data_IF_996727844844
#
_entry.id   IF_996727844844
#
_cell.length_a   1.000
_cell.length_b   1.000
_cell.length_c   1.000
_cell.angle_alpha   90.00
_cell.angle_beta   90.00
_cell.angle_gamma   90.00
#
_symmetry.space_group_name_H-M   'P 1'
#
loop_
_entity.id
_entity.type
_entity.pdbx_description
1 polymer ?
#
# COMPACT_ATOMS: atom_id res chain seq x y z
N UNK A 1 -13.67 -37.88 -3.32
CA UNK A 1 -13.56 -36.60 -2.36
C UNK A 1 -12.00 -35.71 -2.88
N UNK A 2 -10.91 -36.24 -3.68
CA UNK A 2 -9.72 -35.06 -4.26
C UNK A 2 -10.24 -34.58 -5.39
N UNK A 3 -11.45 -35.26 -6.31
CA UNK A 3 -11.39 -34.80 -7.47
C UNK A 3 -12.67 -33.78 -7.19
N UNK A 4 -13.56 -33.29 -6.01
CA UNK A 4 -14.76 -32.61 -5.65
C UNK A 4 -13.50 -31.53 -4.87
N UNK A 5 -12.99 -31.38 -4.10
CA UNK A 5 -11.79 -30.13 -3.94
C UNK A 5 -11.31 -29.76 -4.85
N UNK A 6 -11.05 -30.16 -5.96
CA UNK A 6 -10.11 -29.63 -7.11
C UNK A 6 -11.13 -29.30 -8.07
N UNK A 7 -12.54 -29.89 -8.23
CA UNK A 7 -13.36 -29.13 -8.91
C UNK A 7 -14.11 -27.61 -8.12
N UNK A 8 -13.81 -27.71 -6.97
CA UNK A 8 -14.15 -26.53 -6.12
C UNK A 8 -13.33 -25.17 -5.86
N UNK A 9 -11.74 -25.08 -6.28
CA UNK A 9 -10.87 -24.91 -6.13
C UNK A 9 -10.43 -23.87 -7.68
N UNK A 10 -11.50 -24.71 -8.75
CA UNK A 10 -11.34 -24.15 -9.66
C UNK A 10 -12.51 -23.30 -9.76
N UNK A 11 -14.01 -23.13 -8.90
CA UNK A 11 -14.55 -22.06 -9.03
C UNK A 11 -13.94 -20.90 -8.05
N UNK A 12 -12.90 -21.01 -6.79
CA UNK A 12 -12.37 -19.69 -6.29
C UNK A 12 -12.03 -18.82 -6.93
N UNK A 13 -11.33 -19.26 -8.47
CA UNK A 13 -10.47 -17.95 -9.02
C UNK A 13 -11.39 -17.69 -10.06
N UNK A 14 -12.39 -17.76 -10.32
CA UNK A 14 -13.59 -17.10 -11.05
C UNK A 14 -14.65 -16.21 -10.39
N UNK A 15 -14.84 -16.72 -8.88
CA UNK A 15 -15.32 -15.39 -7.95
C UNK A 15 -14.67 -14.75 -7.74
N UNK A 16 -13.38 -14.90 -7.77
CA UNK A 16 -12.79 -13.99 -7.41
C UNK A 16 -12.49 -12.75 -8.24
N UNK A 17 -12.47 -13.33 -9.96
CA UNK A 17 -12.76 -12.39 -11.29
C UNK A 17 -13.90 -11.67 -10.83
N UNK A 18 -15.19 -12.14 -10.35
CA UNK A 18 -16.55 -11.71 -10.64
C UNK A 18 -16.62 -10.40 -9.55
N UNK A 19 -15.76 -10.95 -8.28
CA UNK A 19 -15.90 -9.27 -7.64
C UNK A 19 -15.13 -8.74 -8.17
N UNK A 20 -14.01 -8.94 -8.75
CA UNK A 20 -13.06 -7.78 -9.47
C UNK A 20 -13.77 -7.31 -10.60
N UNK A 21 -14.70 -7.95 -11.21
CA UNK A 21 -15.59 -7.14 -12.71
C UNK A 21 -16.49 -6.45 -11.79
N UNK A 22 -16.80 -6.43 -10.50
CA UNK A 22 -18.16 -6.07 -9.41
C UNK A 22 -17.36 -4.38 -9.29
N UNK A 23 -16.28 -4.59 -8.95
CA UNK A 23 -15.35 -2.93 -8.23
C UNK A 23 -15.03 -2.26 -9.64
N UNK A 24 -14.57 -2.91 -10.85
CA UNK A 24 -14.36 -2.95 -11.83
C UNK A 24 -15.13 -1.90 -12.72
N UNK A 25 -16.48 -2.77 -13.20
CA UNK A 25 -17.32 -2.64 -14.07
C UNK A 25 -18.61 -1.62 -13.06
N UNK A 26 -18.87 -2.15 -11.84
CA UNK A 26 -20.16 -1.43 -11.15
C UNK A 26 -19.83 -0.09 -10.50
N UNK A 27 -18.88 -0.52 -9.60
CA UNK A 27 -18.36 1.02 -9.05
C UNK A 27 -17.24 1.69 -9.29
N UNK A 28 -16.45 1.50 -10.79
CA UNK A 28 -15.41 2.26 -10.93
C UNK A 28 -14.19 2.68 -10.32
N UNK A 29 -14.20 3.86 -10.74
CA UNK A 29 -12.64 4.58 -9.63
C UNK A 29 -13.28 4.12 -7.77
N UNK A 30 -11.51 3.96 -6.98
CA UNK A 30 -12.31 3.99 -5.99
C UNK A 30 -11.50 5.04 -4.70
N UNK A 31 -11.25 6.42 -5.55
CA UNK A 31 -10.22 7.32 -4.50
C UNK A 31 -10.63 7.27 -3.31
N UNK A 32 -9.83 7.74 -2.54
CA UNK A 32 -9.85 8.10 -1.03
C UNK A 32 -11.06 8.87 -0.67
N UNK A 33 -12.06 8.82 0.35
CA UNK A 33 -12.85 9.41 0.06
C UNK A 33 -13.67 9.99 -0.73
N UNK A 34 -14.19 9.12 -1.52
CA UNK A 34 -14.80 9.25 -2.83
C UNK A 34 -15.98 8.35 -2.60
N UNK A 35 -17.05 8.79 -3.62
CA UNK A 35 -18.43 7.91 -3.59
C UNK A 35 -17.70 6.72 -4.01
N UNK A 36 -16.81 6.45 -4.67
CA UNK A 36 -16.59 4.87 -5.22
C UNK A 36 -16.20 4.14 -4.01
N UNK A 37 -14.73 4.72 -3.23
CA UNK A 37 -14.54 4.31 -1.88
C UNK A 37 -15.29 3.88 -1.19
N UNK A 38 -16.81 4.74 -0.61
CA UNK A 38 -17.99 4.19 0.13
C UNK A 38 -18.33 3.39 -0.49
N UNK A 39 -18.69 2.82 -1.72
CA UNK A 39 -19.41 1.95 -2.73
C UNK A 39 -19.09 0.86 -2.07
N UNK A 40 -17.43 0.85 -2.84
CA UNK A 40 -16.63 -0.72 -2.65
C UNK A 40 -16.65 -1.02 -1.04
N UNK A 41 -16.46 0.33 0.01
CA UNK A 41 -16.24 -0.19 1.38
C UNK A 41 -18.09 -1.14 1.81
N UNK A 42 -19.23 -0.68 1.71
CA UNK A 42 -20.50 -1.44 1.51
C UNK A 42 -20.09 -2.79 0.98
N UNK A 43 -20.15 -2.29 -0.31
CA UNK A 43 -19.50 -4.04 -1.00
C UNK A 43 -18.91 -5.33 -0.31
N UNK A 44 -17.73 -4.78 -0.24
CA UNK A 44 -16.99 -5.19 1.08
C UNK A 44 -17.57 -5.84 2.15
N UNK A 45 -17.87 -4.60 2.83
CA UNK A 45 -18.62 -5.56 3.78
C UNK A 45 -20.02 -6.26 3.96
N UNK A 46 -20.66 -6.05 2.95
CA UNK A 46 -22.05 -6.91 2.53
C UNK A 46 -21.44 -8.04 1.94
N UNK A 47 -20.15 -8.18 1.23
CA UNK A 47 -19.72 -10.00 0.99
C UNK A 47 -19.27 -10.80 2.49
N UNK A 48 -18.45 -9.96 3.13
CA UNK A 48 -17.68 -10.54 4.36
C UNK A 48 -18.84 -11.03 5.51
N UNK A 49 -19.87 -10.02 5.42
CA UNK A 49 -21.06 -10.18 6.13
C UNK A 49 -22.18 -11.75 5.72
N UNK A 50 -21.88 -11.71 4.63
CA UNK A 50 -22.65 -13.18 3.81
C UNK A 50 -21.74 -14.18 3.99
N UNK A 51 -20.10 -14.16 4.23
CA UNK A 51 -19.32 -15.22 4.10
C UNK A 51 -19.73 -15.90 5.96
N UNK A 52 -20.35 -15.07 6.08
CA UNK A 52 -20.26 -15.26 7.49
C UNK A 52 -19.47 -14.88 8.90
N UNK A 53 -18.69 -13.96 8.34
CA UNK A 53 -18.05 -13.22 9.47
C UNK A 53 -18.50 -12.41 10.37
N UNK A 54 -18.06 -11.87 11.57
CA UNK A 54 -18.53 -10.99 12.34
C UNK A 54 -17.50 -9.51 11.92
N UNK A 55 -18.44 -8.55 11.28
CA UNK A 55 -18.06 -7.60 10.57
C UNK A 55 -18.30 -6.35 11.14
N UNK A 56 -17.72 -5.73 11.37
CA UNK A 56 -17.46 -3.74 11.72
C UNK A 56 -16.57 -2.87 11.02
N UNK A 57 -16.68 -1.92 11.14
CA UNK A 57 -15.81 -0.73 10.54
C UNK A 57 -14.84 0.29 11.18
N UNK A 58 -13.85 1.04 10.99
CA UNK A 58 -12.61 1.25 12.07
C UNK A 58 -12.62 2.76 10.49
N UNK A 59 -13.84 3.70 10.74
CA UNK A 59 -13.42 5.00 10.33
C UNK A 59 -12.19 6.28 10.86
N UNK A 60 -11.92 6.97 9.74
CA UNK A 60 -10.53 7.41 10.08
C UNK A 60 -10.64 8.77 9.11
N UNK A 61 -9.88 9.98 9.54
CA UNK A 61 -9.88 10.95 8.64
C UNK A 61 -9.14 10.60 7.50
N UNK A 62 -9.11 11.34 6.60
CA UNK A 62 -8.06 11.16 5.25
C UNK A 62 -8.40 12.45 4.18
N UNK A 63 -7.46 12.52 3.63
CA UNK A 63 -7.28 13.51 2.65
C UNK A 63 -7.74 12.95 1.26
N UNK A 64 -8.49 13.44 0.13
CA UNK A 64 -8.86 12.90 -1.36
C UNK A 64 -7.71 12.48 -1.86
N UNK A 65 -6.57 13.52 -1.68
CA UNK A 65 -5.58 12.98 -2.88
C UNK A 65 -3.68 13.00 -1.78
N UNK A 66 -3.04 12.13 -2.11
CA UNK A 66 -1.51 12.72 -1.31
C UNK A 66 -1.11 13.54 -1.79
N UNK A 67 -1.20 14.26 -2.70
CA UNK A 67 -0.40 15.21 -3.52
C UNK A 67 -0.47 16.25 -2.46
N UNK A 68 -2.02 16.87 -2.00
CA UNK A 68 -1.92 18.06 -1.11
C UNK A 68 -0.88 18.23 -0.27
N UNK A 69 -0.31 17.05 0.82
CA UNK A 69 0.48 16.69 1.61
C UNK A 69 2.17 17.54 0.90
N UNK A 70 2.17 16.69 0.10
CA UNK A 70 3.49 16.99 -0.92
C UNK A 70 3.32 18.25 -1.47
N UNK A 71 2.61 18.39 -1.99
CA UNK A 71 2.28 20.20 -2.55
C UNK A 71 2.83 21.53 -1.66
N UNK A 72 1.84 20.85 -0.53
CA UNK A 72 2.07 22.19 0.76
C UNK A 72 3.88 21.70 1.20
N UNK A 73 4.32 20.80 0.97
CA UNK A 73 5.84 20.45 2.04
C UNK A 73 6.64 21.39 0.70
N UNK A 74 6.48 21.17 -1.10
CA UNK A 74 7.44 21.43 -1.57
C UNK A 74 7.12 22.93 -1.93
N UNK A 75 5.86 23.85 -1.85
CA UNK A 75 5.57 24.99 -2.16
C UNK A 75 6.25 26.06 -0.50
N UNK A 76 6.04 25.36 0.79
CA UNK A 76 7.07 26.13 1.65
C UNK A 76 8.47 26.03 1.46
N UNK A 77 8.72 24.93 0.67
CA UNK A 77 10.41 24.64 0.59
C UNK A 77 10.56 25.91 -0.24
N UNK A 78 10.26 26.32 -1.53
CA UNK A 78 10.32 27.41 -2.49
C UNK A 78 9.79 28.66 -1.76
N UNK A 79 9.14 28.54 -0.85
CA UNK A 79 9.25 30.07 0.31
C UNK A 79 10.15 30.37 0.48
N UNK A 80 10.47 29.14 0.94
CA UNK A 80 12.27 28.98 1.98
C UNK A 80 13.53 29.42 0.90
N UNK A 81 13.22 28.98 -0.04
CA UNK A 81 14.74 29.40 -1.02
C UNK A 81 14.36 30.73 -1.11
N UNK A 82 12.96 31.14 -1.94
CA UNK A 82 12.67 32.80 -2.25
C UNK A 82 13.35 33.81 -0.96
N UNK A 83 12.89 33.31 0.47
CA UNK A 83 13.66 33.85 1.66
C UNK A 83 15.05 34.16 1.76
N UNK A 84 15.31 32.73 1.66
CA UNK A 84 17.25 32.71 0.88
C UNK A 84 17.87 33.73 0.20
N UNK A 85 17.08 33.93 -1.11
CA UNK A 85 17.26 34.81 -1.89
C UNK A 85 17.06 36.24 -1.63
N UNK A 86 16.50 36.58 -0.78
CA UNK A 86 16.40 37.78 0.11
C UNK A 86 17.19 38.52 1.27
N UNK A 87 17.60 37.26 1.80
CA UNK A 87 18.80 37.22 3.03
C UNK A 87 18.29 36.93 3.82
N UNK A 88 16.48 36.42 3.85
CA UNK A 88 16.01 36.73 5.25
C UNK A 88 16.23 35.56 5.79
N UNK A 89 16.89 35.56 7.30
CA UNK A 89 17.48 34.24 7.86
C UNK A 89 16.29 33.48 8.57
N UNK A 90 15.46 33.09 8.20
CA UNK A 90 14.03 32.05 8.57
C UNK A 90 13.84 31.62 7.49
N UNK A 91 14.78 32.12 5.91
CA UNK A 91 14.75 30.96 4.89
C UNK A 91 15.10 29.56 5.01
N UNK A 92 16.26 29.25 5.68
CA UNK A 92 17.09 28.38 5.90
C UNK A 92 16.15 27.16 7.25
N UNK A 93 15.49 28.04 7.94
CA UNK A 93 14.75 27.42 8.69
C UNK A 93 13.64 26.65 8.50
N UNK A 94 12.63 27.26 7.27
CA UNK A 94 11.68 26.28 6.59
C UNK A 94 11.99 25.84 5.48
N UNK A 95 13.21 25.72 5.16
CA UNK A 95 13.78 24.33 4.27
C UNK A 95 14.24 23.19 5.04
N UNK A 96 15.03 23.32 5.71
CA UNK A 96 15.22 22.54 7.24
C UNK A 96 13.57 21.53 7.28
N UNK A 97 12.89 22.50 8.00
CA UNK A 97 11.38 21.96 8.54
C UNK A 97 10.78 21.16 7.53
N UNK A 98 10.83 21.62 5.94
CA UNK A 98 9.70 21.27 5.05
C UNK A 98 10.72 19.60 4.94
N UNK A 99 12.42 19.97 4.70
CA UNK A 99 13.24 18.71 4.79
C UNK A 99 13.18 17.48 5.54
N UNK A 100 12.80 17.86 6.81
CA UNK A 100 12.42 16.69 8.19
C UNK A 100 11.29 16.08 7.61
N UNK A 101 10.14 16.90 7.49
CA UNK A 101 8.73 16.32 7.80
C UNK A 101 8.58 15.58 5.60
N UNK A 102 9.95 16.07 4.40
CA UNK A 102 9.99 15.06 3.69
C UNK A 102 10.30 13.62 4.31
N UNK A 103 11.01 13.86 4.99
CA UNK A 103 11.95 12.46 5.16
C UNK A 103 11.28 11.75 6.27
N UNK A 104 10.41 12.29 6.95
CA UNK A 104 9.42 11.73 7.94
C UNK A 104 8.65 11.06 7.18
N UNK A 105 7.41 11.56 6.24
CA UNK A 105 6.96 11.04 5.83
C UNK A 105 7.19 9.95 4.74
N UNK A 106 8.38 10.62 3.58
CA UNK A 106 8.66 9.19 2.83
C UNK A 106 9.60 8.23 3.74
N UNK A 107 10.14 8.63 3.84
CA UNK A 107 11.59 7.42 4.61
C UNK A 107 11.25 6.34 5.85
N UNK A 108 10.64 7.13 6.67
CA UNK A 108 10.20 6.85 8.14
C UNK A 108 8.89 6.71 7.94
N UNK A 109 7.94 6.57 7.20
CA UNK A 109 6.59 6.39 6.81
C UNK A 109 6.12 6.79 8.45
N UNK A 110 6.03 7.97 8.86
CA UNK A 110 5.03 9.12 9.78
C UNK A 110 4.68 9.97 8.90
N UNK A 111 3.50 9.54 8.30
CA UNK A 111 2.80 10.95 7.73
C UNK A 111 2.07 11.79 8.30
N UNK A 112 2.77 12.63 8.95
CA UNK A 112 2.76 13.95 9.85
C UNK A 112 1.76 14.73 9.36
N UNK A 113 2.41 15.44 8.10
CA UNK A 113 1.98 16.89 7.78
C UNK A 113 0.27 16.03 6.82
N UNK A 114 0.08 14.65 6.27
CA UNK A 114 -1.06 14.51 5.95
C UNK A 114 -1.79 13.92 6.98
N UNK A 115 -1.66 13.35 8.10
CA UNK A 115 -2.92 13.16 9.28
C UNK A 115 -3.29 14.59 10.08
N UNK A 116 -2.27 15.75 9.52
CA UNK A 116 -2.68 17.04 10.47
C UNK A 116 -3.61 17.55 9.34
N UNK A 117 -3.57 17.49 8.23
CA UNK A 117 -4.25 17.83 6.75
C UNK A 117 -5.33 17.02 6.76
N UNK A 118 -5.32 15.93 6.97
CA UNK A 118 -6.81 14.91 6.95
C UNK A 118 -7.64 15.26 8.01
N UNK A 119 -7.15 15.59 9.09
CA UNK A 119 -7.78 16.34 10.39
C UNK A 119 -8.55 17.41 9.92
N UNK A 120 -8.34 18.19 9.31
CA UNK A 120 -8.51 19.35 9.33
C UNK A 120 -9.30 20.27 7.68
N UNK A 121 -9.13 19.20 6.38
CA UNK A 121 -9.62 19.43 5.06
C UNK A 121 -9.92 18.29 4.53
N UNK A 122 -10.06 17.25 5.03
CA UNK A 122 -10.30 15.46 4.90
C UNK A 122 -11.59 15.33 5.07
N UNK A 123 -11.65 14.67 4.93
CA UNK A 123 -13.24 13.70 4.74
C UNK A 123 -13.23 12.33 5.64
N UNK A 124 -13.99 11.37 5.76
CA UNK A 124 -13.73 10.25 6.41
C UNK A 124 -13.58 9.05 5.30
N UNK A 125 -12.95 8.36 5.44
CA UNK A 125 -12.55 7.20 5.19
C UNK A 125 -12.53 5.80 6.05
N UNK A 126 -12.22 4.61 5.81
CA UNK A 126 -12.93 3.77 6.71
C UNK A 126 -11.81 2.01 6.52
N UNK A 127 -11.38 1.26 7.35
CA UNK A 127 -11.59 0.18 7.19
C UNK A 127 -12.55 -0.77 7.69
N UNK A 128 -12.72 -1.72 6.40
CA UNK A 128 -13.36 -3.15 6.60
C UNK A 128 -13.10 -3.96 7.28
N UNK A 129 -13.37 -4.77 8.86
CA UNK A 129 -12.73 -5.52 9.28
C UNK A 129 -13.82 -6.90 9.63
N UNK A 130 -13.10 -7.99 8.77
CA UNK A 130 -14.13 -9.00 9.08
C UNK A 130 -13.47 -10.53 10.11
N UNK A 131 -14.24 -10.83 10.96
CA UNK A 131 -13.79 -11.57 11.81
C UNK A 131 -14.30 -12.97 11.34
N UNK A 132 -13.47 -14.00 11.33
CA UNK A 132 -14.06 -15.54 11.28
C UNK A 132 -13.44 -15.76 12.35
N UNK A 133 -13.93 -16.27 13.63
CA UNK A 133 -13.97 -16.72 14.67
C UNK A 133 -13.62 -18.16 14.62
N UNK A 134 -12.55 -18.34 15.45
CA UNK A 134 -12.42 -19.73 15.88
C UNK A 134 -13.03 -20.29 16.75
N UNK A 135 -13.82 -21.81 16.80
CA UNK A 135 -14.58 -22.41 17.74
C UNK A 135 -14.26 -23.16 18.89
N UNK A 136 -12.99 -23.24 18.84
CA UNK A 136 -12.09 -23.42 19.82
C UNK A 136 -10.72 -22.33 20.54
N UNK A 137 -10.10 -22.37 21.43
CA UNK A 137 -8.66 -21.92 21.53
C UNK A 137 -7.70 -21.32 20.48
N UNK A 138 -7.39 -20.28 19.91
CA UNK A 138 -7.12 -20.48 18.51
C UNK A 138 -5.53 -20.63 18.22
N UNK A 139 -5.23 -22.24 17.73
CA UNK A 139 -3.78 -22.35 17.83
C UNK A 139 -2.70 -21.15 17.07
N UNK A 140 -3.21 -20.59 16.07
CA UNK A 140 -3.12 -19.35 15.35
C UNK A 140 -3.94 -18.10 15.01
N UNK A 141 -3.04 -17.39 14.43
CA UNK A 141 -4.29 -15.75 14.21
C UNK A 141 -3.22 -15.43 12.94
N UNK A 142 -3.93 -15.37 12.04
CA UNK A 142 -3.33 -14.67 10.94
C UNK A 142 -4.41 -13.57 10.29
N UNK A 143 -4.18 -12.72 9.50
CA UNK A 143 -4.53 -11.36 9.50
C UNK A 143 -4.22 -11.38 7.63
N UNK A 144 -5.18 -11.25 6.78
CA UNK A 144 -5.39 -10.97 5.31
C UNK A 144 -5.65 -9.38 5.23
N UNK A 145 -5.17 -8.65 4.26
CA UNK A 145 -4.98 -7.27 4.35
C UNK A 145 -4.94 -7.29 2.49
N UNK A 146 -6.32 -6.60 2.46
CA UNK A 146 -5.75 -5.87 0.80
C UNK A 146 -6.38 -4.23 0.86
N UNK A 147 -6.15 -3.05 0.47
CA UNK A 147 -6.74 -2.15 -0.12
C UNK A 147 -7.39 -2.09 -0.91
N UNK A 148 -8.61 -1.35 -1.14
CA UNK A 148 -9.98 -1.02 -1.94
C UNK A 148 -9.91 -0.22 -3.06
N UNK A 149 -9.10 0.94 -2.13
CA UNK A 149 -8.80 2.82 -2.94
C UNK A 149 -8.10 2.28 -4.12
N UNK A 150 -8.14 3.20 -4.55
CA UNK A 150 -7.54 3.40 -5.86
C UNK A 150 -6.59 4.76 -6.18
N UNK A 151 -5.23 4.57 -6.79
CA UNK A 151 -4.84 5.65 -7.29
C UNK A 151 -5.15 6.68 -8.00
N UNK A 152 -5.18 8.05 -8.10
CA UNK A 152 -5.01 9.44 -9.21
C UNK A 152 -3.45 8.86 -10.06
N UNK A 153 -3.92 8.86 -11.59
CA UNK A 153 -3.14 8.84 -12.38
C UNK A 153 -2.27 9.73 -12.13
N UNK A 154 -1.16 10.13 -13.11
CA UNK A 154 -0.45 10.85 -13.03
C UNK A 154 1.28 10.21 -14.02
N UNK A 155 1.47 11.49 -15.37
CA UNK A 155 1.93 11.24 -15.96
C UNK A 155 3.71 10.80 -15.51
N UNK A 156 4.23 10.64 -14.21
CA UNK A 156 4.98 9.84 -13.74
C UNK A 156 4.87 8.50 -13.72
N UNK A 157 3.70 8.13 -14.09
CA UNK A 157 3.26 6.56 -13.94
C UNK A 157 2.91 6.06 -15.14
N UNK A 158 3.54 7.01 -16.45
CA UNK A 158 3.42 5.91 -17.48
C UNK A 158 4.20 5.22 -18.08
N UNK A 159 3.80 3.67 -18.32
CA UNK A 159 4.55 2.26 -18.55
C UNK A 159 5.67 2.74 -18.63
N UNK A 160 6.21 3.80 -19.64
CA UNK A 160 8.04 4.33 -20.02
C UNK A 160 8.81 4.95 -18.87
N UNK A 161 7.83 5.74 -18.34
CA UNK A 161 8.68 6.32 -16.88
C UNK A 161 8.65 5.77 -15.57
N UNK A 162 7.88 4.98 -15.68
CA UNK A 162 7.01 3.87 -14.40
C UNK A 162 8.57 3.69 -13.20
N UNK A 163 9.57 2.99 -14.09
CA UNK A 163 10.61 2.19 -13.70
C UNK A 163 11.73 3.25 -13.06
N UNK A 164 11.62 4.64 -13.54
CA UNK A 164 12.63 5.89 -13.14
C UNK A 164 12.08 6.21 -11.71
N UNK A 165 10.99 5.83 -11.07
CA UNK A 165 10.16 6.47 -9.80
C UNK A 165 11.12 6.70 -8.65
N UNK A 166 11.92 5.78 -8.60
CA UNK A 166 12.68 5.67 -7.19
C UNK A 166 14.04 6.34 -7.80
N UNK A 167 14.85 6.48 -9.01
CA UNK A 167 15.59 7.48 -9.12
C UNK A 167 15.37 8.94 -8.90
N UNK A 168 13.73 9.24 -9.31
CA UNK A 168 13.15 10.28 -9.22
C UNK A 168 13.37 10.75 -7.60
N UNK A 169 12.78 10.05 -6.51
CA UNK A 169 13.04 9.73 -5.33
C UNK A 169 14.55 9.83 -4.68
N UNK A 170 15.05 9.39 -5.44
CA UNK A 170 16.49 10.17 -4.85
C UNK A 170 17.42 11.13 -5.02
N UNK A 171 16.46 11.86 -6.38
CA UNK A 171 17.16 13.12 -6.98
C UNK A 171 16.39 14.12 -6.02
N UNK A 172 15.64 13.85 -5.92
CA UNK A 172 14.56 14.90 -5.03
C UNK A 172 15.12 14.87 -3.21
N UNK A 173 15.22 13.79 -2.78
CA UNK A 173 16.23 13.51 -1.55
C UNK A 173 17.36 14.41 -1.32
N UNK A 174 18.15 13.98 -2.64
CA UNK A 174 19.78 15.03 -3.31
C UNK A 174 19.25 16.11 -2.90
N UNK A 175 18.34 16.75 -3.37
CA UNK A 175 18.16 17.92 -3.82
C UNK A 175 17.93 18.97 -2.46
N UNK A 176 16.92 17.96 -1.52
CA UNK A 176 16.58 18.66 -0.36
C UNK A 176 17.83 19.14 0.47
N UNK A 177 18.72 17.66 -0.08
CA UNK A 177 19.89 17.89 1.27
C UNK A 177 21.05 18.46 0.74
N UNK A 178 21.22 18.71 -0.76
CA UNK A 178 21.91 20.06 -1.37
C UNK A 178 21.56 21.59 -0.99
N UNK A 179 20.27 21.87 -0.86
CA UNK A 179 19.42 22.76 -0.24
C UNK A 179 19.56 22.91 0.80
N UNK A 180 19.87 22.53 1.74
CA UNK A 180 19.52 21.99 3.04
C UNK A 180 20.97 22.99 3.50
N UNK A 181 22.71 22.18 2.76
CA UNK A 181 23.67 22.66 3.46
C UNK A 181 23.39 23.72 2.34
N UNK A 182 23.70 24.39 1.15
CA UNK A 182 24.13 25.72 0.99
C UNK A 182 23.21 26.51 1.29
N UNK A 183 21.49 26.75 1.62
CA UNK A 183 20.65 27.27 2.68
C UNK A 183 21.53 27.65 4.10
N UNK A 184 22.13 27.06 4.71
CA UNK A 184 22.84 27.12 5.91
C UNK A 184 24.24 27.84 5.74
N UNK A 185 24.86 27.85 4.43
CA UNK A 185 26.24 28.01 4.01
C UNK A 185 25.86 29.24 3.74
N UNK A 186 24.80 29.80 3.06
CA UNK A 186 24.42 31.17 2.73
C UNK A 186 24.25 32.08 4.37
N UNK A 187 23.77 31.30 4.98
CA UNK A 187 23.54 32.32 6.28
C UNK A 187 24.78 32.62 6.73
N UNK A 188 26.52 32.41 6.20
CA UNK A 188 27.38 32.86 6.98
C UNK A 188 28.30 33.61 5.60
N UNK A 189 27.83 33.58 4.22
CA UNK A 189 28.26 33.92 3.35
C UNK A 189 27.73 34.95 2.89
N UNK A 190 26.40 35.27 3.22
CA UNK A 190 25.21 35.90 2.07
C UNK A 190 25.86 36.22 0.90
N UNK A 191 26.14 35.28 0.46
CA UNK A 191 26.82 35.31 -1.62
C UNK A 191 25.60 35.40 -2.42
N UNK A 192 25.58 36.37 -3.74
CA UNK A 192 24.79 36.32 -4.17
C UNK A 192 24.41 34.94 -5.04
N UNK A 193 25.96 34.41 -5.46
CA UNK A 193 25.70 33.50 -6.45
C UNK A 193 25.89 31.64 -5.44
N UNK A 194 25.63 32.00 -4.47
CA UNK A 194 24.87 30.86 -3.50
C UNK A 194 23.15 30.53 -4.11
N UNK A 195 23.16 32.15 -3.75
CA UNK A 195 21.39 32.28 -3.63
C UNK A 195 21.28 31.16 -5.53
N UNK A 196 22.00 31.85 -6.21
CA UNK A 196 21.16 31.40 -7.35
C UNK A 196 21.24 30.13 -7.81
N UNK A 197 22.29 29.36 -6.87
CA UNK A 197 23.07 28.08 -6.70
C UNK A 197 21.90 27.09 -5.90
N UNK A 198 21.42 27.74 -4.83
CA UNK A 198 19.97 27.06 -4.07
C UNK A 198 18.87 26.70 -5.04
N UNK A 199 18.86 27.89 -6.44
CA UNK A 199 17.61 28.00 -6.89
C UNK A 199 17.81 26.79 -7.93
N UNK A 200 18.91 26.63 -8.83
CA UNK A 200 19.54 25.58 -9.74
C UNK A 200 19.37 24.25 -9.15
N UNK A 201 20.00 24.10 -7.55
CA UNK A 201 19.85 22.83 -6.56
C UNK A 201 18.32 22.67 -6.25
N UNK A 202 17.40 23.17 -6.32
CA UNK A 202 16.06 22.61 -6.39
C UNK A 202 15.08 22.50 -7.99
N UNK A 203 15.72 22.01 -8.57
CA UNK A 203 15.16 21.79 -10.06
C UNK A 203 14.17 20.47 -9.89
N UNK A 204 14.46 19.52 -9.01
CA UNK A 204 13.96 18.03 -9.22
C UNK A 204 12.38 18.13 -8.11
N UNK A 205 12.34 19.36 -7.04
CA UNK A 205 11.57 19.64 -6.79
C UNK A 205 10.48 20.66 -7.19
N UNK A 206 11.19 21.41 -7.86
CA UNK A 206 10.32 22.02 -9.02
C UNK A 206 9.74 20.88 -9.91
N UNK A 207 9.92 20.27 -10.46
CA UNK A 207 9.65 18.77 -11.40
C UNK A 207 8.51 18.19 -10.81
N UNK A 208 8.74 17.49 -9.37
CA UNK A 208 8.31 17.35 -8.62
C UNK A 208 6.87 17.80 -8.53
N UNK A 209 7.06 18.98 -8.08
CA UNK A 209 5.58 20.06 -7.51
C UNK A 209 4.73 19.91 -9.19
N UNK A 210 5.36 20.18 -9.93
CA UNK A 210 4.61 20.16 -11.48
C UNK A 210 3.83 18.68 -11.47
N UNK A 211 4.51 17.33 -11.35
CA UNK A 211 3.81 16.54 -11.96
C UNK A 211 2.36 15.93 -10.63
N UNK A 212 3.06 16.94 -9.02
CA UNK A 212 1.82 16.81 -8.23
C UNK A 212 0.81 17.47 -8.72
N UNK A 213 0.67 18.92 -9.30
CA UNK A 213 -0.05 19.72 -9.38
C UNK A 213 -1.01 19.17 -10.91
N UNK A 214 0.17 18.80 -11.76
CA UNK A 214 -0.34 18.12 -13.12
C UNK A 214 -1.34 16.88 -12.52
N UNK A 215 -0.93 16.01 -11.66
CA UNK A 215 -1.80 14.93 -11.20
C UNK A 215 -3.12 15.68 -10.41
N UNK A 216 -3.55 16.83 -9.84
CA UNK A 216 -4.53 16.98 -9.49
C UNK A 216 -5.44 17.69 -10.65
N UNK A 217 -4.72 18.39 -11.65
CA UNK A 217 -5.31 19.14 -12.51
C UNK A 217 -5.86 18.51 -13.50
N UNK A 218 -4.99 17.38 -14.08
CA UNK A 218 -5.28 16.98 -15.34
C UNK A 218 -5.64 15.30 -15.28
N UNK A 219 -5.31 15.08 -14.51
CA UNK A 219 -6.39 13.54 -14.14
C UNK A 219 -6.93 13.11 -13.27
N UNK A 220 -7.97 11.99 -13.63
CA UNK A 220 -8.55 10.98 -12.66
C UNK A 220 -8.06 10.11 -12.10
N UNK A 221 -9.07 9.48 -10.94
CA UNK A 221 -8.91 7.96 -10.27
C UNK A 221 -8.74 6.93 -11.36
N UNK A 222 -7.42 6.42 -11.09
CA UNK A 222 -7.64 5.25 -12.19
C UNK A 222 -8.63 4.01 -11.80
N UNK A 223 -9.10 3.07 -12.78
CA UNK A 223 -10.26 1.82 -12.13
C UNK A 223 -9.81 1.08 -11.42
N UNK A 224 -8.56 0.70 -11.78
CA UNK A 224 -7.35 0.12 -10.55
C UNK A 224 -7.65 -1.45 -10.39
N UNK A 225 -7.99 -2.09 -11.69
CA UNK A 225 -8.27 -3.78 -11.39
C UNK A 225 -7.31 -4.46 -11.12
N UNK A 226 -6.28 -4.26 -11.67
CA UNK A 226 -4.94 -5.04 -10.54
C UNK A 226 -4.72 -4.18 -9.59
N UNK A 227 -4.48 -2.69 -9.46
CA UNK A 227 -4.15 -2.09 -7.88
C UNK A 227 -5.20 -1.32 -7.70
N UNK A 228 -6.07 -2.00 -6.61
CA UNK A 228 -5.92 -3.06 -5.99
C UNK A 228 -7.32 -3.56 -5.79
N UNK A 229 -8.20 -3.77 -6.80
CA UNK A 229 -9.14 -4.40 -7.09
C UNK A 229 -8.87 -6.15 -7.12
N UNK A 230 -8.16 -6.39 -7.47
CA UNK A 230 -7.32 -8.25 -7.60
C UNK A 230 -7.20 -8.89 -6.34
N UNK A 231 -6.51 -7.49 -5.47
CA UNK A 231 -6.19 -8.34 -4.04
C UNK A 231 -7.57 -7.91 -3.10
N UNK A 232 -8.42 -7.69 -3.66
CA UNK A 232 -9.82 -7.22 -2.69
C UNK A 232 -10.44 -8.36 -2.90
N UNK A 233 -10.68 -8.58 -4.61
CA UNK A 233 -11.40 -10.11 -5.01
C UNK A 233 -10.39 -11.42 -4.45
N UNK A 234 -9.82 -11.30 -4.28
CA UNK A 234 -8.93 -12.58 -3.87
C UNK A 234 -9.70 -12.47 -2.20
N UNK A 235 -9.06 -11.34 -1.44
CA UNK A 235 -9.67 -11.43 -0.19
C UNK A 235 -11.12 -11.82 0.09
N UNK A 236 -11.88 -11.74 -0.74
CA UNK A 236 -13.08 -11.63 -1.01
C UNK A 236 -13.52 -13.27 -0.97
N UNK A 237 -13.24 -13.46 -2.11
CA UNK A 237 -13.26 -15.07 -2.47
C UNK A 237 -12.72 -15.92 -1.31
N UNK A 238 -11.56 -15.59 -0.67
CA UNK A 238 -11.30 -16.31 0.36
C UNK A 238 -11.85 -16.17 1.06
N UNK A 239 -13.00 -15.31 1.73
CA UNK A 239 -13.23 -15.32 3.02
C UNK A 239 -14.58 -16.35 2.83
N UNK A 240 -14.94 -15.97 1.41
CA UNK A 240 -16.33 -17.08 0.78
C UNK A 240 -15.85 -18.06 1.40
N UNK A 241 -14.50 -18.84 0.80
CA UNK A 241 -14.47 -19.67 0.74
C UNK A 241 -13.90 -20.28 2.24
N UNK A 242 -13.09 -19.86 3.39
CA UNK A 242 -12.49 -20.11 4.54
C UNK A 242 -13.81 -20.06 5.75
N UNK A 243 -14.60 -19.04 5.42
CA UNK A 243 -15.96 -19.11 6.42
C UNK A 243 -17.14 -20.17 5.77
N UNK A 244 -16.93 -21.44 4.47
CA UNK A 244 -17.43 -22.32 4.54
C UNK A 244 -16.69 -23.02 5.20
N UNK A 245 -15.54 -23.34 5.29
CA UNK A 245 -14.39 -24.82 5.61
C UNK A 245 -14.21 -24.61 6.93
N UNK A 246 -14.66 -23.54 7.71
CA UNK A 246 -13.94 -23.12 9.27
C UNK A 246 -13.04 -23.46 9.62
N UNK A 247 -11.90 -23.36 9.84
CA UNK A 247 -10.82 -24.03 10.08
C UNK A 247 -10.86 -23.85 11.62
N UNK A 248 -11.46 -24.60 12.49
CA UNK A 248 -11.34 -24.73 14.08
C UNK A 248 -10.80 -24.35 14.88
N UNK A 249 -9.71 -24.28 14.48
CA UNK A 249 -8.60 -23.92 15.57
C UNK A 249 -7.71 -22.51 15.26
N UNK A 250 -8.14 -21.68 14.04
CA UNK A 250 -7.38 -20.61 13.41
C UNK A 250 -8.36 -19.56 14.03
N UNK A 251 -7.75 -18.48 14.61
CA UNK A 251 -8.42 -17.17 13.90
C UNK A 251 -8.09 -16.23 13.11
N UNK A 252 -9.04 -15.86 12.05
CA UNK A 252 -8.90 -15.05 10.78
C UNK A 252 -9.25 -13.60 10.60
N UNK A 253 -8.49 -13.27 10.62
CA UNK A 253 -8.93 -11.68 10.03
C UNK A 253 -8.97 -11.09 8.72
N UNK A 254 -9.96 -10.53 8.16
CA UNK A 254 -10.09 -9.69 6.49
C UNK A 254 -10.02 -8.49 7.05
N UNK A 255 -9.21 -8.07 6.11
CA UNK A 255 -8.77 -6.60 6.42
C UNK A 255 -8.80 -5.70 5.17
N UNK A 256 -10.00 -4.86 4.73
CA UNK A 256 -9.53 -4.21 3.77
C UNK A 256 -9.44 -2.82 4.25
N UNK A 257 -8.22 -2.31 3.58
CA UNK A 257 -8.14 -1.06 4.19
C UNK A 257 -8.50 0.17 3.24
N UNK A 258 -8.94 0.99 3.73
CA UNK A 258 -9.07 2.42 3.05
C UNK A 258 -7.72 3.78 2.73
N UNK A 259 -7.85 4.52 1.74
CA UNK A 259 -7.03 5.61 1.43
C UNK A 259 -5.27 4.89 1.98
N UNK A 260 -5.45 3.32 1.30
CA UNK A 260 -3.69 3.68 1.37
C UNK A 260 -2.80 4.32 0.35
N UNK A 261 -3.97 4.44 -0.77
CA UNK A 261 -3.15 5.48 -1.83
C UNK A 261 -2.94 7.16 -1.04
N UNK A 262 -3.11 7.17 -0.25
CA UNK A 262 -2.86 8.45 0.71
C UNK A 262 -1.86 8.46 1.76
N UNK A 263 -0.62 7.95 1.42
CA UNK A 263 0.30 7.54 2.79
C UNK A 263 -0.24 6.43 3.73
N UNK A 264 -0.92 5.09 3.19
CA UNK A 264 -0.94 4.46 4.43
C UNK A 264 -2.01 4.81 5.04
N UNK A 265 -2.51 5.46 5.31
CA UNK A 265 -3.79 6.23 6.22
C UNK A 265 -4.69 4.96 7.12
N UNK A 266 -5.19 4.07 6.09
CA UNK A 266 -5.89 2.78 6.46
C UNK A 266 -4.67 1.69 7.31
N UNK A 267 -3.75 1.21 6.71
CA UNK A 267 -3.19 0.35 7.81
C UNK A 267 -2.87 1.27 9.28
N UNK A 268 -2.25 2.37 9.20
CA UNK A 268 -1.77 2.99 10.20
C UNK A 268 -2.69 3.19 11.10
N UNK A 269 -3.70 3.95 10.68
CA UNK A 269 -4.96 3.63 11.56
C UNK A 269 -5.31 2.35 12.61
N UNK A 270 -5.30 1.40 11.45
CA UNK A 270 -5.19 -0.13 11.96
C UNK A 270 -4.40 -0.52 13.09
N UNK A 271 -3.14 -0.35 13.04
CA UNK A 271 -2.17 -1.05 13.36
C UNK A 271 -2.32 0.13 15.03
N UNK A 272 -2.76 1.21 14.89
CA UNK A 272 -2.44 1.53 16.06
C UNK A 272 -4.24 1.33 17.47
N UNK A 273 -5.04 1.06 16.32
CA UNK A 273 -6.12 0.31 17.36
C UNK A 273 -6.06 -1.50 17.35
N UNK A 274 -5.29 -1.96 16.44
CA UNK A 274 -5.31 -3.91 17.12
C UNK A 274 -4.06 -3.58 17.25
N UNK A 275 -2.95 -3.21 17.83
CA UNK A 275 -1.66 -3.53 18.08
C UNK A 275 -1.69 -5.44 18.83
N UNK A 276 -2.08 -5.24 19.71
CA UNK A 276 -2.58 -6.85 20.43
C UNK A 276 -3.08 -7.75 19.95
N UNK A 277 -3.81 -7.71 18.40
CA UNK A 277 -3.69 -8.52 17.42
C UNK A 277 -2.86 -8.77 16.72
N UNK A 278 -2.20 -7.53 16.26
CA UNK A 278 -1.04 -7.94 15.05
C UNK A 278 -0.13 -8.28 15.65
N UNK A 279 0.38 -8.28 17.10
CA UNK A 279 1.91 -8.99 17.76
C UNK A 279 1.79 -9.93 17.97
N UNK A 280 0.53 -10.52 17.80
CA UNK A 280 0.33 -11.85 17.37
C UNK A 280 0.00 -13.23 16.62
N UNK A 281 -0.40 -12.10 15.35
CA UNK A 281 -0.68 -12.55 13.94
C UNK A 281 0.43 -12.79 12.89
N UNK A 282 -0.02 -13.55 11.91
CA UNK A 282 1.12 -13.71 11.10
C UNK A 282 0.06 -12.91 9.55
N UNK A 283 0.48 -12.13 8.96
CA UNK A 283 0.30 -11.32 7.86
C UNK A 283 0.44 -11.26 6.84
N UNK A 284 -0.70 -11.15 6.21
CA UNK A 284 -0.32 -11.18 4.55
C UNK A 284 -1.30 -10.41 3.73
N UNK A 285 -0.40 -9.55 3.39
CA UNK A 285 -1.23 -8.39 2.09
C UNK A 285 -1.18 -9.32 0.82
N UNK A 286 -2.50 -8.66 0.03
CA UNK A 286 -2.19 -8.82 -1.67
C UNK A 286 -2.88 -7.49 -1.62
N UNK A 287 -1.95 -7.43 -2.70
CA UNK A 287 -1.61 -6.55 -3.90
C UNK A 287 -1.48 -6.72 -5.36
N UNK A 288 -1.62 -6.00 -6.08
CA UNK A 288 -1.49 -5.82 -7.73
C UNK A 288 -1.25 -7.67 -8.28
N UNK A 289 -2.49 -8.44 -7.82
CA UNK A 289 -2.66 -9.97 -7.83
C UNK A 289 -3.01 -10.34 -9.16
N UNK A 290 -3.56 -9.56 -9.79
CA UNK A 290 -4.26 -9.94 -11.01
C UNK A 290 -3.26 -10.01 -12.19
N UNK A 291 -1.99 -9.22 -12.62
CA UNK A 291 -1.18 -9.65 -13.55
C UNK A 291 0.27 -9.69 -13.12
N UNK A 292 0.87 -9.94 -14.20
CA UNK A 292 2.63 -9.97 -14.46
C UNK A 292 2.78 -11.64 -13.48
N UNK A 293 4.27 -11.90 -13.27
CA UNK A 293 4.33 -13.20 -12.11
C UNK A 293 4.11 -13.03 -10.77
N UNK A 294 3.09 -14.24 -9.92
CA UNK A 294 3.00 -13.99 -8.39
C UNK A 294 5.08 -14.07 -7.68
N UNK A 295 4.52 -12.98 -6.65
CA UNK A 295 5.91 -13.42 -5.54
C UNK A 295 5.19 -13.01 -4.46
N UNK A 296 6.19 -13.68 -3.22
CA UNK A 296 5.51 -13.34 -1.77
C UNK A 296 7.20 -12.10 -1.66
N UNK A 297 6.43 -10.99 -1.42
CA UNK A 297 7.69 -10.03 -0.85
C UNK A 297 8.21 -9.96 0.52
N UNK A 298 9.62 -10.39 0.27
CA UNK A 298 10.40 -10.60 1.46
C UNK A 298 10.43 -9.16 2.59
N UNK A 299 11.07 -8.24 1.47
CA UNK A 299 11.52 -7.17 1.53
C UNK A 299 11.09 -6.05 0.63
N UNK A 300 10.61 -4.32 1.55
CA UNK A 300 9.43 -3.59 0.50
C UNK A 300 10.38 -2.08 0.98
N UNK A 301 10.04 -1.27 -0.08
CA UNK A 301 10.26 0.05 0.54
C UNK A 301 11.28 0.58 -0.55
N UNK A 302 10.89 2.12 -0.82
CA UNK A 302 11.89 3.33 -1.83
C UNK A 302 12.97 3.41 -1.55
N UNK A 303 12.91 4.19 -0.68
CA UNK A 303 14.35 4.69 -0.26
C UNK A 303 15.12 3.87 1.21
N UNK A 304 14.17 3.77 1.60
CA UNK A 304 15.04 2.46 2.78
C UNK A 304 13.40 1.71 3.22
N UNK A 305 14.45 0.43 2.92
CA UNK A 305 13.23 -1.06 3.15
C UNK A 305 13.13 -1.55 4.65
N UNK A 306 12.01 -1.92 4.66
CA UNK A 306 11.45 -3.21 5.64
C UNK A 306 11.46 -4.56 5.20
N UNK A 307 12.24 -5.45 6.33
CA UNK A 307 12.36 -7.18 5.87
C UNK A 307 11.47 -7.55 6.90
N UNK A 308 11.17 -8.85 6.16
CA UNK A 308 10.02 -9.67 7.07
C UNK A 308 11.42 -10.18 7.84
N UNK A 309 11.57 -10.76 9.22
CA UNK A 309 12.48 -11.64 9.95
C UNK A 309 12.20 -12.71 9.66
N UNK A 310 12.98 -13.57 10.14
CA UNK A 310 13.12 -15.23 10.40
C UNK A 310 12.11 -15.49 11.24
N UNK A 311 11.30 -16.22 10.71
CA UNK A 311 9.87 -16.49 11.48
C UNK A 311 8.91 -17.50 11.21
N UNK A 312 7.75 -18.37 11.66
CA UNK A 312 7.01 -19.10 11.04
C UNK A 312 6.47 -18.65 10.10
N UNK A 313 6.27 -17.53 9.94
CA UNK A 313 5.27 -16.82 8.35
C UNK A 313 6.38 -17.18 7.12
N UNK A 314 7.35 -16.71 7.54
CA UNK A 314 8.68 -16.69 6.25
C UNK A 314 8.65 -18.60 6.45
N UNK A 315 8.97 -19.11 7.27
CA UNK A 315 9.30 -20.93 6.88
C UNK A 315 7.94 -21.32 5.94
N UNK A 316 6.88 -21.06 6.76
CA UNK A 316 5.54 -21.21 6.11
C UNK A 316 5.65 -21.21 4.07
N UNK A 317 5.79 -19.84 4.01
CA UNK A 317 6.05 -19.10 2.89
C UNK A 317 7.59 -19.43 1.69
N UNK A 318 8.60 -20.17 2.35
CA UNK A 318 9.50 -20.62 1.51
C UNK A 318 8.96 -21.99 1.28
N UNK A 319 8.81 -22.48 2.18
CA UNK A 319 7.75 -23.92 1.85
C UNK A 319 6.87 -24.20 0.99
N UNK A 320 5.97 -23.30 1.20
CA UNK A 320 4.43 -23.47 0.21
C UNK A 320 4.90 -22.66 -1.04
N UNK A 321 5.83 -21.69 -1.40
CA UNK A 321 6.40 -21.18 -2.05
C UNK A 321 7.22 -22.01 -3.43
N UNK A 322 7.57 -23.18 -2.65
CA UNK A 322 8.07 -24.09 -3.31
C UNK A 322 7.13 -25.05 -4.45
N UNK A 323 6.47 -25.52 -3.28
CA UNK A 323 5.54 -26.20 -3.67
C UNK A 323 4.43 -25.97 -4.81
N UNK A 324 4.23 -24.86 -4.54
CA UNK A 324 3.19 -23.99 -5.44
C UNK A 324 3.80 -23.12 -6.87
N UNK A 325 5.14 -22.96 -6.73
CA UNK A 325 6.05 -21.92 -7.67
C UNK A 325 6.04 -20.66 -7.69
N UNK A 326 5.65 -20.20 -6.78
CA UNK A 326 5.81 -18.62 -6.18
C UNK A 326 7.43 -18.52 -4.96
N UNK A 327 8.16 -17.56 -5.77
CA UNK A 327 9.05 -17.05 -5.24
C UNK A 327 9.43 -15.90 -4.60
N UNK A 328 10.48 -15.80 -3.57
CA UNK A 328 10.79 -14.64 -2.88
C UNK A 328 10.83 -13.71 -3.76
N UNK A 329 10.90 -12.35 -3.69
CA UNK A 329 11.30 -11.58 -4.42
C UNK A 329 11.72 -10.31 -3.43
N UNK A 330 12.07 -9.16 -3.78
CA UNK A 330 12.47 -7.69 -2.94
C UNK A 330 11.88 -6.95 -4.03
N UNK A 331 10.90 -5.81 -3.21
CA UNK A 331 9.86 -4.99 -4.24
C UNK A 331 10.95 -3.47 -3.68
N UNK A 332 10.92 -2.48 -4.64
CA UNK A 332 11.52 -1.38 -4.26
C UNK A 332 11.17 -0.11 -5.24
N UNK A 333 9.73 -0.31 -5.05
CA UNK A 333 8.82 0.92 -5.66
C UNK A 333 8.32 1.39 -4.33
N UNK A 334 6.87 2.32 -4.81
CA UNK A 334 6.14 3.11 -3.16
C UNK A 334 5.70 1.76 -2.50
N UNK A 335 5.76 2.28 -0.49
CA UNK A 335 5.35 1.35 -0.53
C UNK A 335 4.20 0.79 -0.44
N UNK A 336 3.60 -0.26 0.56
CA UNK A 336 2.31 -1.23 0.22
C UNK A 336 2.20 -1.14 2.25
N UNK A 337 0.98 -1.50 2.33
CA UNK A 337 0.91 -1.60 4.13
C UNK A 337 1.63 -2.31 4.75
N UNK A 338 1.76 -3.46 4.15
CA UNK A 338 3.09 -3.90 4.55
C UNK A 338 4.24 -3.58 5.26
N UNK A 339 4.67 -2.11 4.67
CA UNK A 339 5.55 -1.71 4.82
C UNK A 339 5.36 -0.89 6.26
N UNK A 340 4.30 -0.41 6.77
CA UNK A 340 4.20 0.17 7.89
C UNK A 340 3.82 -0.93 9.12
N UNK A 341 3.59 -2.53 8.36
CA UNK A 341 3.80 -3.56 9.41
C UNK A 341 5.12 -3.97 9.72
N UNK A 342 5.94 -3.86 9.15
CA UNK A 342 7.77 -4.29 9.10
C UNK A 342 8.36 -3.36 9.81
N UNK A 343 7.70 -1.90 9.70
CA UNK A 343 8.66 -1.04 10.00
C UNK A 343 8.61 -1.13 11.80
N UNK A 344 7.00 -1.57 12.06
CA UNK A 344 6.57 -1.51 13.30
C UNK A 344 6.69 -3.43 14.13
N UNK A 345 7.71 -3.99 12.94
CA UNK A 345 7.84 -5.37 13.81
C UNK A 345 7.28 -6.16 13.89
N UNK A 346 5.80 -6.33 12.65
CA UNK A 346 4.81 -7.23 12.76
C UNK A 346 5.33 -8.44 11.74
N UNK A 347 5.44 -10.05 12.00
CA UNK A 347 5.46 -10.75 11.02
C UNK A 347 4.07 -10.78 9.80
N UNK A 348 4.64 -9.94 8.86
CA UNK A 348 4.14 -9.36 7.64
C UNK A 348 4.96 -9.54 6.40
N UNK A 349 3.91 -10.18 5.47
CA UNK A 349 4.48 -10.10 3.90
C UNK A 349 3.63 -9.40 3.06
N UNK A 350 3.81 -8.87 1.95
CA UNK A 350 3.56 -8.72 0.50
C UNK A 350 2.91 -9.91 -0.51
N UNK A 351 1.94 -10.73 -1.05
CA UNK A 351 1.43 -11.48 -1.73
C UNK A 351 1.88 -10.69 -2.94
N UNK A 352 2.29 -10.27 -4.30
CA UNK A 352 2.48 -9.83 -5.78
C UNK A 352 2.62 -9.98 -6.60
N UNK A 353 1.61 -9.84 -7.81
CA UNK A 353 2.30 -9.71 -8.91
C UNK A 353 2.89 -8.98 -9.61
N UNK A 354 4.53 -9.05 -10.35
CA UNK A 354 5.39 -7.90 -10.81
C UNK A 354 5.46 -8.21 -12.28
N UNK A 355 5.33 -7.37 -12.83
CA UNK A 355 5.68 -7.79 -14.61
C UNK A 355 7.28 -7.58 -14.66
N UNK A 356 7.66 -6.77 -15.81
CA UNK A 356 9.11 -5.97 -16.12
C UNK A 356 9.78 -5.58 -14.70
N UNK A 357 10.87 -5.20 -14.72
CA UNK A 357 11.37 -4.29 -13.76
C UNK A 357 11.57 -4.77 -12.43
N UNK A 358 10.57 -5.63 -11.58
CA UNK A 358 10.02 -6.24 -10.58
C UNK A 358 8.52 -4.96 -10.17
N UNK A 359 7.86 -4.32 -11.23
CA UNK A 359 7.22 -3.29 -10.94
C UNK A 359 5.58 -3.97 -11.24
N UNK A 360 4.41 -3.65 -10.57
CA UNK A 360 3.40 -4.05 -10.98
C UNK A 360 2.66 -3.87 -12.41
N UNK A 361 1.79 -4.41 -12.92
CA UNK A 361 1.61 -4.33 -14.35
C UNK A 361 0.34 -3.18 -14.28
N UNK A 362 0.95 -2.15 -15.24
CA UNK A 362 -0.32 -1.10 -15.20
C UNK A 362 -0.10 0.02 -14.30
N UNK A 363 0.78 -0.11 -12.95
CA UNK A 363 0.45 0.47 -11.87
C UNK A 363 0.49 2.32 -12.20
N UNK A 364 -0.60 2.38 -11.13
CA UNK A 364 -1.16 3.93 -11.60
C UNK A 364 -1.47 4.16 -12.90
N UNK A 365 -1.84 3.47 -13.68
CA UNK A 365 -1.85 4.21 -15.11
C UNK A 365 -3.58 3.67 -15.58
N UNK A 366 -3.93 4.64 -16.49
CA UNK A 366 -5.31 4.40 -17.78
C UNK A 366 -5.46 3.15 -17.78
N UNK A 367 -4.12 1.92 -18.28
CA UNK A 367 -4.46 0.71 -18.72
C UNK A 367 -4.63 -0.26 -17.43
N UNK A 368 -4.40 -0.16 -16.54
CA UNK A 368 -5.19 -0.46 -15.12
C UNK A 368 -6.58 -1.07 -15.31
N UNK A 369 -7.19 -1.61 -16.30
CA UNK A 369 -8.36 -2.08 -16.70
C UNK A 369 -8.52 -3.65 -16.74
N UNK A 370 -9.86 -4.25 -16.69
CA UNK A 370 -9.55 -5.80 -17.01
C UNK A 370 -9.29 -6.58 -17.57
N UNK A 371 -8.48 -5.78 -18.83
CA UNK A 371 -7.56 -6.84 -19.47
C UNK A 371 -6.73 -7.23 -19.42
N UNK A 372 -6.43 -8.40 -19.64
CA UNK A 372 -4.93 -9.09 -19.24
C UNK A 372 -4.89 -9.88 -17.96
N UNK A 373 -6.18 -9.32 -17.14
CA UNK A 373 -6.35 -10.32 -15.56
C UNK A 373 -6.20 -11.61 -15.72
N UNK A 374 -5.73 -12.17 -15.52
CA UNK A 374 -4.94 -13.87 -15.44
C UNK A 374 -6.13 -14.06 -14.22
N UNK A 375 -6.82 -15.07 -14.65
CA UNK A 375 -8.18 -15.57 -13.80
C UNK A 375 -6.90 -16.85 -12.94
N UNK A 376 -5.79 -17.39 -13.23
CA UNK A 376 -5.11 -18.26 -12.54
C UNK A 376 -4.18 -17.79 -11.55
N UNK A 377 -3.96 -16.14 -11.97
CA UNK A 377 -3.38 -15.59 -10.61
C UNK A 377 -3.74 -15.51 -9.47
N UNK A 378 -5.21 -14.83 -9.58
CA UNK A 378 -6.41 -14.86 -8.72
C UNK A 378 -6.52 -16.15 -8.09
N UNK A 379 -6.55 -17.26 -9.21
CA UNK A 379 -6.80 -18.41 -8.14
C UNK A 379 -5.48 -19.03 -6.59
N UNK A 380 -4.63 -19.22 -7.80
CA UNK A 380 -2.88 -19.45 -7.71
C UNK A 380 -2.65 -18.67 -5.98
N UNK A 381 -3.16 -17.18 -5.84
CA UNK A 381 -3.01 -16.40 -4.50
C UNK A 381 -4.12 -17.17 -3.76
N UNK A 382 -4.73 -17.71 -3.86
CA UNK A 382 -6.31 -18.22 -2.78
C UNK A 382 -5.19 -19.57 -2.37
N UNK A 383 -4.68 -19.95 -3.19
CA UNK A 383 -4.21 -21.66 -3.04
C UNK A 383 -3.23 -21.31 -2.15
N UNK A 384 -2.15 -20.35 -2.30
CA UNK A 384 -1.06 -19.89 -1.84
C UNK A 384 -1.31 -19.38 0.13
N UNK A 385 -2.58 -18.49 0.05
CA UNK A 385 -3.01 -18.10 1.03
C UNK A 385 -3.19 -19.63 1.95
N UNK A 386 -3.88 -20.63 1.58
CA UNK A 386 -5.08 -21.33 2.15
C UNK A 386 -3.78 -22.00 2.24
N UNK A 387 -2.71 -22.36 1.68
CA UNK A 387 -1.67 -23.42 2.10
C UNK A 387 -0.72 -22.74 2.98
N UNK A 388 -0.63 -21.74 3.01
CA UNK A 388 -0.26 -21.10 4.58
C UNK A 388 -1.04 -21.04 5.33
N UNK A 389 -2.08 -20.77 5.73
CA UNK A 389 -2.66 -21.25 6.70
C UNK A 389 -2.79 -22.88 7.50
N UNK A 390 -2.71 -24.05 6.38
CA UNK A 390 -2.74 -25.13 7.13
C UNK A 390 -1.10 -25.17 7.20
N UNK A 391 0.26 -24.53 6.88
CA UNK A 391 1.25 -24.94 7.36
C UNK A 391 1.85 -23.92 8.53
N UNK A 392 0.95 -23.14 8.59
CA UNK A 392 1.32 -22.39 9.90
C UNK A 392 0.80 -23.33 10.99
N UNK A 393 -0.45 -24.03 11.04
CA UNK A 393 -1.22 -24.82 11.94
C UNK A 393 -0.30 -25.60 12.34
N UNK A 394 0.48 -26.49 11.21
CA UNK A 394 1.38 -27.56 11.64
C UNK A 394 3.16 -26.68 12.21
N UNK A 395 3.77 -25.63 12.10
CA UNK A 395 4.75 -25.43 12.47
C UNK A 395 3.97 -25.25 14.37
N UNK A 396 2.59 -24.50 14.13
CA UNK A 396 2.21 -24.52 15.52
C UNK A 396 2.62 -25.72 16.57
N UNK A 397 1.93 -27.05 15.76
CA UNK A 397 1.65 -28.29 16.38
C UNK A 397 3.22 -29.00 16.74
N UNK A 398 4.00 -28.60 16.40
CA UNK A 398 5.31 -28.67 15.91
C UNK A 398 6.30 -28.26 17.52
N UNK A 399 5.53 -26.32 17.87
CA UNK A 399 6.56 -25.78 18.56
C UNK A 399 5.89 -25.73 19.77
N UNK A 400 4.32 -26.73 20.07
CA UNK A 400 4.25 -27.30 21.68
C UNK A 400 4.39 -28.56 21.20
#
# INVERSE_FOLDING_TARGET
>A
MVRLLLSYIEDVGLRAFDHLKHLVLNIGPRGATTKGEKEAATYIERILRASGLAVWTQEFPSLSSLSYSYILIYLLCIVGIGLCFLNITIGPVIIITTYAFYILEHIFLFPIITQLLSLSLGSRSKNIVGLLKSDEVPRIKVVFIAHYDTAKASSIFRPEKVKNLRSIAKSCFASFTLLTVLAVINVFIEAYALSILIVFAAIPIYIDLYELIERELRHNYVVGANDNASGIAVLLALAEYLGRSKPIDSEIWFVATGAKEVNMLGIINFVEKYRDILSSAHIINFDSLGKGELYYIICEGLLKKHCLGEGALKEAADKVGREIGIRSQEYQLLPTDTSILLKNGYEALTLMGLGEHGIPVDYHWYTDTLMDIKINNLRKAIEFAVAIVDELRTISEVRY
#
